data_IF_709101617885
#
_entry.id   IF_709101617885
#
_cell.length_a   1.000
_cell.length_b   1.000
_cell.length_c   1.000
_cell.angle_alpha   90.00
_cell.angle_beta   90.00
_cell.angle_gamma   90.00
#
_symmetry.space_group_name_H-M   'P 1'
#
loop_
_entity.id
_entity.type
_entity.pdbx_description
1 polymer ?
#
# COMPACT_ATOMS: atom_id res chain seq x y z
N UNK A 1 -4.06 28.39 -5.95
CA UNK A 1 -3.17 27.50 -5.07
C UNK A 1 -3.37 27.27 -3.67
N UNK A 2 -3.55 26.25 -2.69
CA UNK A 2 -3.71 25.90 -1.69
C UNK A 2 -2.86 26.47 -1.07
N UNK A 3 -3.22 27.46 0.16
CA UNK A 3 -1.48 27.90 1.44
C UNK A 3 -1.80 26.79 2.24
N UNK A 4 -0.27 26.57 2.54
CA UNK A 4 0.02 25.55 4.00
C UNK A 4 -0.94 26.11 5.04
N UNK A 5 -1.39 26.77 5.09
CA UNK A 5 -2.61 26.86 6.55
C UNK A 5 -3.67 26.05 5.73
N UNK A 6 -4.41 27.05 4.65
CA UNK A 6 -5.93 25.76 4.13
C UNK A 6 -5.67 24.37 3.88
N UNK A 7 -4.58 23.89 3.72
CA UNK A 7 -3.96 22.60 3.73
C UNK A 7 -4.03 22.13 4.70
N UNK A 8 -3.83 22.32 5.87
CA UNK A 8 -3.63 21.82 7.11
C UNK A 8 -4.46 21.81 7.65
N UNK A 9 -5.55 23.37 8.10
CA UNK A 9 -7.17 23.24 8.33
C UNK A 9 -8.04 21.85 7.62
N UNK A 10 -7.78 21.54 5.93
CA UNK A 10 -8.42 20.96 5.59
C UNK A 10 -8.22 19.27 6.01
N UNK A 11 -6.81 18.88 6.21
CA UNK A 11 -6.57 17.48 6.82
C UNK A 11 -6.79 17.74 7.94
N UNK A 12 -6.58 18.50 8.82
CA UNK A 12 -7.43 18.64 10.36
C UNK A 12 -8.78 18.33 10.20
N UNK A 13 -9.78 18.98 9.38
CA UNK A 13 -11.34 19.00 9.36
C UNK A 13 -11.27 17.60 8.96
N UNK A 14 -10.34 16.79 7.63
CA UNK A 14 -11.04 15.64 7.58
C UNK A 14 -10.72 14.78 8.77
N UNK A 15 -9.68 14.95 9.35
CA UNK A 15 -8.97 14.12 10.46
C UNK A 15 -10.16 13.50 11.06
N UNK A 16 -10.71 14.58 12.06
CA UNK A 16 -11.85 14.82 12.87
C UNK A 16 -13.25 14.44 12.89
N UNK A 17 -13.55 14.39 11.41
CA UNK A 17 -14.69 13.60 10.58
C UNK A 17 -14.39 11.94 10.68
N UNK A 18 -12.92 11.68 10.19
CA UNK A 18 -12.84 10.22 10.55
C UNK A 18 -12.59 9.60 11.58
N UNK A 19 -11.53 10.40 12.51
CA UNK A 19 -11.59 9.98 13.80
C UNK A 19 -12.98 9.70 14.61
N UNK A 20 -13.81 10.63 14.49
CA UNK A 20 -15.54 10.18 15.63
C UNK A 20 -15.00 10.11 16.74
N UNK A 21 -15.39 9.66 17.53
CA UNK A 21 -15.49 9.38 18.87
C UNK A 21 -13.99 8.75 19.24
N UNK A 22 -13.14 8.15 18.45
CA UNK A 22 -12.02 7.68 18.77
C UNK A 22 -10.91 8.95 19.43
N UNK A 23 -10.30 7.78 20.58
CA UNK A 23 -9.09 9.01 20.89
C UNK A 23 -7.94 9.22 19.69
N UNK A 24 -7.51 10.53 20.26
CA UNK A 24 -6.80 10.95 19.46
C UNK A 24 -5.17 10.03 18.84
N UNK A 25 -4.82 9.89 20.35
CA UNK A 25 -3.65 7.96 19.86
C UNK A 25 -4.14 7.22 19.55
N UNK A 26 -5.20 6.62 19.60
CA UNK A 26 -5.43 5.34 18.90
C UNK A 26 -5.28 5.71 17.05
N UNK A 27 -6.52 6.87 16.97
CA UNK A 27 -6.08 7.46 16.05
C UNK A 27 -5.14 7.57 14.90
N UNK A 28 -4.29 8.06 15.49
CA UNK A 28 -2.79 8.41 15.30
C UNK A 28 -2.35 6.98 14.92
N UNK A 29 -2.49 5.97 15.90
CA UNK A 29 -1.85 4.55 15.44
C UNK A 29 -2.75 4.00 14.64
N UNK A 30 -3.91 4.06 13.95
CA UNK A 30 -4.70 3.48 13.16
C UNK A 30 -4.78 4.33 11.75
N UNK A 31 -4.54 5.43 11.28
CA UNK A 31 -4.00 6.58 10.37
C UNK A 31 -2.63 6.04 9.75
N UNK A 32 -1.65 5.78 10.69
CA UNK A 32 0.11 5.56 10.84
C UNK A 32 0.12 4.48 9.72
N UNK A 33 -0.69 3.45 10.57
CA UNK A 33 -0.26 1.66 10.12
C UNK A 33 -1.28 1.81 8.33
N UNK A 34 -2.48 2.37 8.41
CA UNK A 34 -3.04 2.59 7.28
C UNK A 34 -2.35 3.30 5.97
N UNK A 35 -1.02 4.67 6.29
CA UNK A 35 -0.27 5.55 5.52
C UNK A 35 0.95 4.37 5.25
N UNK A 36 1.12 3.56 6.18
CA UNK A 36 2.64 2.67 6.00
C UNK A 36 2.03 1.78 4.89
N UNK A 37 0.73 1.27 5.10
CA UNK A 37 0.55 0.12 4.54
C UNK A 37 0.22 0.18 2.75
N UNK A 38 -0.25 1.37 2.68
CA UNK A 38 -0.63 2.36 1.51
C UNK A 38 0.79 3.18 0.83
N UNK A 39 2.01 3.53 1.70
CA UNK A 39 3.03 3.82 0.87
C UNK A 39 3.97 1.82 0.76
N UNK A 40 3.78 1.52 1.53
CA UNK A 40 4.39 0.13 0.95
C UNK A 40 4.00 -0.17 -0.37
N UNK A 41 2.38 -0.60 -0.01
CA UNK A 41 2.10 -0.95 -1.67
C UNK A 41 2.55 -0.12 -2.84
N UNK A 42 2.41 1.21 -2.54
CA UNK A 42 2.72 1.98 -3.81
C UNK A 42 4.18 1.65 -4.51
N UNK A 43 5.46 1.98 -3.39
CA UNK A 43 6.79 1.28 -3.60
C UNK A 43 6.89 -0.46 -4.64
N UNK A 44 6.06 -1.00 -4.17
CA UNK A 44 5.73 -2.21 -4.79
C UNK A 44 5.31 -2.01 -5.92
N UNK A 45 4.04 -1.41 -6.31
CA UNK A 45 4.15 -0.98 -7.56
C UNK A 45 4.66 -0.55 -8.35
N UNK A 46 5.18 0.70 -8.11
CA UNK A 46 6.46 1.37 -8.49
C UNK A 46 7.34 0.37 -9.15
N UNK A 47 8.03 -0.59 -8.54
CA UNK A 47 8.69 -1.66 -8.46
C UNK A 47 8.61 -2.72 -9.55
N UNK A 48 7.19 -3.17 -9.60
CA UNK A 48 6.45 -4.11 -10.50
C UNK A 48 6.67 -3.06 -11.66
N UNK A 49 5.83 -2.12 -11.79
CA UNK A 49 6.17 -1.39 -13.31
C UNK A 49 7.22 -1.50 -13.50
N UNK A 50 8.64 -1.49 -13.05
CA UNK A 50 9.83 -1.13 -13.45
C UNK A 50 10.57 -2.57 -14.38
N UNK A 51 10.29 -3.76 -13.45
CA UNK A 51 10.33 -5.02 -13.87
C UNK A 51 9.76 -5.33 -14.96
N UNK A 52 8.74 -5.30 -15.00
CA UNK A 52 7.28 -5.33 -16.14
C UNK A 52 8.20 -4.76 -17.35
N UNK A 53 9.09 -3.53 -17.46
CA UNK A 53 9.25 -2.73 -18.50
C UNK A 53 10.69 -3.11 -19.18
N UNK A 54 11.39 -3.52 -17.83
CA UNK A 54 12.74 -4.06 -18.27
C UNK A 54 12.73 -5.12 -18.94
N UNK A 55 11.44 -6.76 -18.22
CA UNK A 55 11.48 -7.66 -19.48
C UNK A 55 10.63 -7.93 -20.46
N UNK A 56 9.56 -6.84 -20.93
CA UNK A 56 9.31 -6.28 -22.20
C UNK A 56 10.21 -5.68 -22.87
N UNK A 57 11.22 -4.82 -22.67
CA UNK A 57 12.14 -4.02 -23.40
C UNK A 57 13.35 -5.53 -23.49
N UNK A 58 13.34 -6.71 -22.54
CA UNK A 58 14.11 -7.85 -23.18
C UNK A 58 13.58 -8.37 -24.25
N UNK A 59 12.16 -8.16 -24.67
CA UNK A 59 11.49 -9.04 -25.87
C UNK A 59 10.84 -9.95 -25.06
N UNK A 60 10.28 -10.12 -23.49
CA UNK A 60 9.49 -11.14 -22.98
C UNK A 60 8.16 -10.70 -23.57
N UNK A 61 7.32 -11.95 -23.63
CA UNK A 61 5.69 -11.48 -23.92
C UNK A 61 4.98 -10.96 -22.88
N UNK A 62 3.69 -10.35 -22.88
CA UNK A 62 3.48 -9.96 -21.53
C UNK A 62 2.88 -10.54 -20.55
N UNK A 63 2.41 -12.02 -20.86
CA UNK A 63 2.85 -13.00 -20.06
C UNK A 63 3.69 -13.30 -19.00
N UNK A 64 4.75 -13.43 -20.01
CA UNK A 64 5.92 -14.26 -19.25
C UNK A 64 6.49 -12.84 -18.15
N UNK A 65 6.46 -11.39 -18.73
CA UNK A 65 6.59 -10.45 -18.08
C UNK A 65 5.64 -10.16 -16.91
N UNK A 66 4.54 -10.61 -16.55
CA UNK A 66 3.57 -10.72 -15.53
C UNK A 66 4.08 -11.87 -14.63
N UNK A 67 4.24 -13.15 -14.85
CA UNK A 67 4.57 -14.13 -14.36
C UNK A 67 5.97 -13.93 -13.68
N UNK A 68 7.33 -13.00 -14.61
CA UNK A 68 8.33 -12.74 -13.77
C UNK A 68 7.92 -11.59 -12.40
N UNK A 69 7.12 -11.03 -12.94
CA UNK A 69 6.66 -9.68 -11.86
C UNK A 69 6.01 -10.17 -10.48
N UNK A 70 5.36 -11.58 -10.78
CA UNK A 70 4.90 -11.90 -9.58
C UNK A 70 5.73 -13.05 -8.67
N UNK A 71 7.25 -12.88 -9.34
CA UNK A 71 8.39 -13.80 -8.08
C UNK A 71 8.78 -12.84 -7.62
N UNK A 72 8.77 -13.30 -6.09
CA UNK A 72 8.80 -12.53 -5.36
C UNK A 72 11.02 -12.15 -5.35
N UNK A 73 11.96 -13.53 -5.94
CA UNK A 73 13.41 -13.38 -6.36
C UNK A 73 13.66 -11.91 -7.19
N UNK A 74 12.68 -11.65 -7.82
CA UNK A 74 12.72 -10.19 -8.94
C UNK A 74 12.92 -9.13 -7.81
N UNK A 75 12.56 -9.03 -6.37
CA UNK A 75 12.28 -7.48 -6.08
C UNK A 75 13.85 -7.40 -4.91
N UNK A 76 14.44 -8.41 -4.89
CA UNK A 76 15.74 -8.00 -4.33
C UNK A 76 15.79 -7.49 -2.59
N UNK A 77 16.55 -7.39 -2.16
CA UNK A 77 16.76 -6.94 -1.13
C UNK A 77 16.31 -5.35 -0.47
N UNK A 78 15.84 -4.66 -2.05
CA UNK A 78 15.38 -3.41 -2.36
C UNK A 78 14.48 -2.79 -2.45
N UNK A 79 13.36 -3.78 -2.77
CA UNK A 79 11.60 -3.68 -2.75
C UNK A 79 11.38 -4.66 -1.97
N UNK A 80 10.19 -4.61 -0.88
CA UNK A 80 9.17 -5.63 -0.26
C UNK A 80 8.62 -6.30 -1.80
N UNK A 81 8.32 -7.71 -1.97
CA UNK A 81 7.11 -8.70 -2.42
C UNK A 81 6.08 -8.29 -1.60
N UNK A 82 4.66 -7.91 -2.39
CA UNK A 82 3.82 -8.01 -1.53
C UNK A 82 2.73 -9.35 -1.68
N UNK A 83 2.25 -10.34 -0.87
CA UNK A 83 1.34 -10.83 -1.03
C UNK A 83 0.21 -10.28 -1.93
N UNK A 84 -0.86 -11.02 -2.89
CA UNK A 84 -1.87 -10.08 -3.46
C UNK A 84 -2.50 -10.00 -2.42
N UNK A 85 -2.90 -10.37 -1.31
CA UNK A 85 -3.57 -10.19 -0.42
C UNK A 85 -3.65 -8.70 0.42
N UNK A 86 -2.18 -8.33 1.04
CA UNK A 86 -1.67 -7.54 1.53
C UNK A 86 -1.75 -6.39 0.34
N UNK A 87 -1.80 -6.45 -0.92
CA UNK A 87 -1.60 -5.34 -2.22
C UNK A 87 -2.72 -4.04 -1.21
N UNK A 88 -3.05 -2.82 -1.88
CA UNK A 88 -4.06 -2.14 -1.24
C UNK A 88 -5.26 -2.13 -2.49
N UNK A 89 -5.13 -2.48 -3.28
CA UNK A 89 -6.60 -2.68 -4.32
C UNK A 89 -7.30 -3.84 -3.77
N UNK A 90 -6.55 -4.84 -3.03
CA UNK A 90 -7.48 -5.94 -2.47
C UNK A 90 -7.84 -5.61 -0.87
N UNK A 91 -7.28 -5.35 -0.15
CA UNK A 91 -7.52 -3.91 1.40
C UNK A 91 -8.76 -3.44 1.26
N UNK A 92 -8.92 -2.19 -0.53
CA UNK A 92 -10.02 -1.54 -0.51
C UNK A 92 -11.12 -2.42 -1.15
N UNK A 93 -11.23 -3.52 -1.81
CA UNK A 93 -11.97 -4.48 -2.04
C UNK A 93 -12.88 -4.92 -0.91
N UNK A 94 -11.94 -4.94 0.70
CA UNK A 94 -12.79 -5.46 1.46
C UNK A 94 -13.93 -5.25 2.35
N UNK A 95 -15.03 -5.02 2.14
CA UNK A 95 -16.70 -4.34 2.75
C UNK A 95 -16.79 -4.09 4.18
N UNK A 96 -16.27 -5.66 4.83
CA UNK A 96 -16.23 -5.54 6.36
C UNK A 96 -15.50 -5.79 6.79
N UNK A 97 -15.29 -5.73 7.81
CA UNK A 97 -14.07 -6.27 9.06
C UNK A 97 -12.58 -5.76 8.38
N UNK A 98 -12.53 -4.42 7.92
CA UNK A 98 -11.24 -4.05 6.96
C UNK A 98 -10.07 -3.92 8.21
N UNK A 99 -10.48 -3.49 9.18
CA UNK A 99 -9.35 -3.77 10.37
C UNK A 99 -8.77 -4.44 10.69
N UNK A 100 -9.48 -5.53 10.57
CA UNK A 100 -9.05 -7.30 11.19
C UNK A 100 -8.12 -7.25 9.17
N UNK A 101 -8.71 -6.94 8.17
CA UNK A 101 -7.91 -7.47 7.34
C UNK A 101 -6.45 -6.24 7.24
N UNK A 102 -6.71 -5.55 7.59
CA UNK A 102 -5.40 -4.09 7.22
C UNK A 102 -4.21 -5.11 8.26
N UNK A 103 -4.72 -5.77 9.79
CA UNK A 103 -3.85 -6.37 10.62
C UNK A 103 -3.35 -7.42 10.04
N UNK A 104 -3.95 -8.47 8.93
CA UNK A 104 -3.64 -9.53 8.52
C UNK A 104 -2.32 -9.40 7.27
N UNK A 105 -2.77 -8.01 6.82
CA UNK A 105 -1.87 -7.77 6.12
C UNK A 105 -0.41 -7.56 6.32
N UNK A 106 -0.51 -6.75 7.81
CA UNK A 106 0.79 -6.37 8.51
C UNK A 106 1.85 -7.67 8.56
N UNK A 107 0.76 -8.27 9.08
CA UNK A 107 1.25 -9.85 9.72
C UNK A 107 2.34 -10.57 8.80
N UNK A 108 1.23 -11.07 7.27
CA UNK A 108 1.38 -11.19 6.30
C UNK A 108 3.05 -10.67 5.69
N UNK A 109 2.81 -9.02 5.86
CA UNK A 109 4.35 -8.55 5.40
C UNK A 109 5.71 -8.78 6.53
N UNK A 110 5.51 -8.61 7.49
CA UNK A 110 6.49 -9.13 8.92
C UNK A 110 7.04 -10.51 8.58
N UNK A 111 6.57 -11.28 7.97
CA UNK A 111 6.91 -12.89 7.15
C UNK A 111 7.00 -12.89 6.31
N UNK A 112 7.33 -11.71 5.55
CA UNK A 112 8.29 -11.71 4.25
C UNK A 112 9.69 -11.38 3.98
#
# INVERSE_FOLDING_TARGET
MLTREELNRQLWGAADILRGAVDAADFKNHILSLLFLKRLSDVFFERREEILREWREAGKSPAEAEAIADDPDEYGDGAYFLPVESRWPSLMKVAENRAEAIDKALVAIEDT
#
